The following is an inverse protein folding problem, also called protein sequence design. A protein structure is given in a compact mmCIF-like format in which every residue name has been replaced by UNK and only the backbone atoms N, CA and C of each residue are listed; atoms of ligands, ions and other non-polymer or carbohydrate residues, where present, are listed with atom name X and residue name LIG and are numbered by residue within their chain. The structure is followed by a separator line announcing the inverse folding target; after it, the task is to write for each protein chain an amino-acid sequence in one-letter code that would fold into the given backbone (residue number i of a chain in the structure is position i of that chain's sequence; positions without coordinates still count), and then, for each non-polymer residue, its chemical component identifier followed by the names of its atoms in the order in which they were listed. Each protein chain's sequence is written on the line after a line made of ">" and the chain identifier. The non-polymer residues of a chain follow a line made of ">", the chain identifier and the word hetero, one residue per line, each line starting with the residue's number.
data_IF_153704311941
#
_entry.id   IF_153704311941
#
_cell.length_a   1.000
_cell.length_b   1.000
_cell.length_c   1.000
_cell.angle_alpha   90.00
_cell.angle_beta   90.00
_cell.angle_gamma   90.00
#
_symmetry.space_group_name_H-M   'P 1'
#
loop_
_entity.id
_entity.type
_entity.pdbx_description
1 polymer ?
#
# COMPACT_ATOMS: atom_id res chain seq x y z
N UNK A 1 44.22 47.10 10.16
CA UNK A 1 44.06 45.80 10.52
C UNK A 1 43.27 45.76 11.92
N UNK A 2 42.63 46.71 12.28
CA UNK A 2 41.75 46.97 13.42
C UNK A 2 40.35 47.07 12.83
N UNK A 3 40.33 47.69 11.87
CA UNK A 3 38.80 47.69 11.05
C UNK A 3 38.65 45.91 10.64
N UNK A 4 39.44 45.66 10.25
CA UNK A 4 39.12 44.14 9.51
C UNK A 4 39.28 42.98 10.56
N UNK A 5 39.34 43.59 11.95
CA UNK A 5 39.40 42.48 13.02
C UNK A 5 37.73 42.81 13.27
N UNK A 6 37.19 44.14 13.41
CA UNK A 6 36.35 44.69 13.92
C UNK A 6 34.87 44.09 12.72
N UNK A 7 35.24 43.47 11.24
CA UNK A 7 34.27 43.19 10.61
C UNK A 7 34.39 41.72 10.59
N UNK A 8 35.24 41.33 10.30
CA UNK A 8 35.47 39.88 10.69
C UNK A 8 34.43 39.79 12.36
N UNK A 9 34.71 40.30 13.46
CA UNK A 9 33.59 39.55 14.61
C UNK A 9 32.19 40.19 14.41
N UNK A 10 31.70 41.22 14.20
CA UNK A 10 30.59 41.31 13.08
C UNK A 10 30.09 40.20 12.29
N UNK A 11 30.39 39.95 11.36
CA UNK A 11 29.80 38.77 10.50
C UNK A 11 29.94 37.60 11.10
N UNK A 12 30.69 36.87 11.90
CA UNK A 12 30.58 36.47 13.13
C UNK A 12 29.40 35.68 14.08
N UNK A 13 29.52 36.88 14.14
CA UNK A 13 28.22 37.40 15.65
C UNK A 13 26.62 37.26 14.70
N UNK A 14 26.60 37.93 12.95
CA UNK A 14 25.82 37.61 12.51
C UNK A 14 25.06 36.47 11.96
N UNK A 15 26.59 35.66 11.62
CA UNK A 15 25.68 34.18 10.95
C UNK A 15 26.23 33.40 11.86
N UNK A 16 26.12 33.72 13.32
CA UNK A 16 25.74 32.97 14.50
C UNK A 16 24.07 33.06 14.61
N UNK A 17 24.16 34.30 14.54
CA UNK A 17 22.21 34.78 14.95
C UNK A 17 21.59 34.02 13.44
N UNK A 18 22.08 34.13 12.44
CA UNK A 18 21.55 33.38 11.08
C UNK A 18 21.22 32.19 11.51
N UNK A 19 22.12 31.19 11.80
CA UNK A 19 22.61 29.86 11.77
C UNK A 19 21.20 29.69 12.94
N UNK A 20 21.57 30.29 14.20
CA UNK A 20 20.06 30.45 15.32
C UNK A 20 19.04 30.44 15.07
N UNK A 21 18.38 31.24 14.22
CA UNK A 21 17.59 31.78 13.58
C UNK A 21 17.05 30.47 12.70
N UNK A 22 17.49 30.10 11.77
CA UNK A 22 17.71 28.79 11.02
C UNK A 22 17.42 27.62 11.76
N UNK A 23 18.02 27.07 12.83
CA UNK A 23 17.58 26.14 13.73
C UNK A 23 16.38 26.15 14.34
N UNK A 24 16.11 27.87 15.13
CA UNK A 24 14.67 27.58 15.16
C UNK A 24 13.49 27.52 14.36
N UNK A 25 13.89 27.76 13.33
CA UNK A 25 12.75 27.79 11.75
C UNK A 25 12.41 26.18 11.70
N UNK A 26 13.91 25.66 11.45
CA UNK A 26 13.65 24.10 11.33
C UNK A 26 13.12 23.12 12.28
N UNK A 27 13.28 23.12 13.79
CA UNK A 27 12.44 22.76 14.41
C UNK A 27 10.92 23.05 14.64
N UNK A 28 10.64 24.16 14.42
CA UNK A 28 9.38 24.40 14.54
C UNK A 28 8.71 23.70 12.94
N UNK A 29 9.32 23.66 12.04
CA UNK A 29 8.65 23.15 11.02
C UNK A 29 9.00 21.36 11.24
N UNK A 30 9.96 20.77 11.29
CA UNK A 30 10.21 19.49 12.33
C UNK A 30 8.88 18.96 13.14
N UNK A 31 8.34 19.78 13.92
CA UNK A 31 7.41 19.81 14.77
C UNK A 31 6.12 19.75 14.56
N UNK A 32 5.91 20.45 13.26
CA UNK A 32 4.80 20.40 12.13
C UNK A 32 4.64 19.23 11.43
N UNK A 33 5.74 18.81 11.09
CA UNK A 33 5.30 17.94 9.78
C UNK A 33 5.28 16.41 10.87
N UNK A 34 5.58 16.45 12.18
CA UNK A 34 5.59 15.20 12.73
C UNK A 34 4.25 15.20 13.49
N UNK A 35 3.37 16.29 13.90
CA UNK A 35 2.07 16.44 14.09
C UNK A 35 1.28 15.53 12.96
N UNK A 36 1.84 16.34 11.91
CA UNK A 36 0.75 16.74 10.09
C UNK A 36 0.86 14.74 10.48
N UNK A 37 1.89 13.89 10.40
CA UNK A 37 2.17 12.47 10.25
C UNK A 37 1.50 11.75 11.17
N UNK A 38 1.53 11.91 12.77
CA UNK A 38 0.48 11.36 13.38
C UNK A 38 -0.67 11.42 13.27
N UNK A 39 -1.17 12.26 12.99
CA UNK A 39 -2.68 12.47 12.41
C UNK A 39 -2.68 11.68 11.17
N UNK A 40 -1.52 11.85 10.24
CA UNK A 40 -2.24 10.79 8.87
C UNK A 40 -1.77 9.54 9.42
N UNK A 41 -0.88 8.96 10.37
CA UNK A 41 -0.63 7.79 10.44
C UNK A 41 -2.05 7.11 11.60
N UNK A 42 -2.75 7.79 12.05
CA UNK A 42 -3.71 7.35 12.70
C UNK A 42 -4.78 7.36 11.47
N UNK A 43 -5.64 8.30 10.91
CA UNK A 43 -6.11 7.65 9.69
C UNK A 43 -6.16 6.69 8.98
N UNK A 44 -4.99 6.60 8.41
CA UNK A 44 -4.26 5.53 7.06
C UNK A 44 -4.55 4.27 8.37
N UNK A 45 -3.94 4.12 9.85
CA UNK A 45 -4.18 2.96 10.67
C UNK A 45 -5.63 2.11 10.73
N UNK A 46 -6.69 3.34 10.76
CA UNK A 46 -8.10 3.25 10.88
C UNK A 46 -8.77 2.90 9.75
N UNK A 47 -8.17 3.21 8.25
CA UNK A 47 -8.58 2.85 7.40
C UNK A 47 -8.64 1.56 7.05
N UNK A 48 -7.42 1.63 7.04
CA UNK A 48 -6.81 -0.32 6.53
C UNK A 48 -7.15 -1.27 7.91
N UNK A 49 -6.99 -1.11 9.29
CA UNK A 49 -7.78 -2.11 9.84
C UNK A 49 -9.19 -2.04 9.71
N UNK A 50 -10.34 -1.51 9.09
CA UNK A 50 -11.47 -1.04 8.41
C UNK A 50 -11.35 -2.47 7.67
N UNK A 51 -10.80 -2.23 6.60
CA UNK A 51 -10.38 -3.46 5.44
C UNK A 51 -9.89 -5.14 6.00
N UNK A 52 -9.15 -5.01 7.05
CA UNK A 52 -8.60 -6.26 7.46
C UNK A 52 -9.53 -7.32 7.52
N UNK A 53 -10.82 -7.47 7.82
CA UNK A 53 -11.91 -7.90 8.44
C UNK A 53 -12.46 -8.86 7.42
N UNK A 54 -12.85 -8.39 6.47
CA UNK A 54 -13.60 -9.45 5.42
C UNK A 54 -12.68 -9.88 4.38
N UNK A 55 -11.49 -9.58 4.70
CA UNK A 55 -10.20 -10.13 3.70
C UNK A 55 -9.78 -10.95 4.63
N UNK A 56 -10.21 -12.19 5.88
CA UNK A 56 -9.60 -12.90 6.78
C UNK A 56 -8.75 -12.45 7.28
N UNK A 57 -8.71 -11.43 7.72
CA UNK A 57 -7.02 -10.74 8.38
C UNK A 57 -7.60 -10.25 9.58
N UNK A 58 -8.78 -10.46 10.25
CA UNK A 58 -9.24 -10.14 11.35
C UNK A 58 -8.65 -10.37 12.98
N UNK A 59 -7.49 -11.41 12.30
CA UNK A 59 -6.10 -11.19 13.55
C UNK A 59 -5.48 -10.63 13.73
N UNK A 60 -4.61 -9.72 12.25
CA UNK A 60 -4.00 -9.03 12.34
C UNK A 60 -4.18 -7.89 12.54
N UNK A 61 -3.30 -6.95 12.73
CA UNK A 61 -3.15 -5.30 13.52
C UNK A 61 -1.95 -4.59 13.09
N UNK A 62 -2.88 -3.65 12.46
CA UNK A 62 -1.62 -2.93 11.50
C UNK A 62 -1.24 -1.47 12.36
N UNK A 63 0.00 -0.66 11.96
CA UNK A 63 -0.17 0.51 12.68
C UNK A 63 0.87 1.36 11.89
N UNK A 64 1.00 2.73 12.17
CA UNK A 64 2.26 3.55 11.63
C UNK A 64 2.90 4.00 12.71
N UNK A 65 4.34 3.31 12.80
CA UNK A 65 5.47 4.13 13.66
C UNK A 65 6.26 5.08 13.20
N UNK A 66 5.71 6.19 13.93
CA UNK A 66 7.32 7.01 13.57
C UNK A 66 8.41 6.90 14.95
N UNK A 67 9.27 6.51 14.35
CA UNK A 67 10.44 6.21 14.89
C UNK A 67 11.35 7.60 15.20
N UNK A 68 11.68 8.49 16.30
CA UNK A 68 12.60 9.56 16.04
C UNK A 68 14.35 9.25 16.08
N UNK A 69 14.72 9.34 15.02
CA UNK A 69 16.33 9.47 15.08
C UNK A 69 17.16 10.01 16.02
N UNK A 70 17.75 9.70 17.22
CA UNK A 70 18.62 10.70 17.77
C UNK A 70 19.55 11.49 16.79
N UNK A 71 19.78 12.78 17.03
CA UNK A 71 20.58 13.78 16.79
C UNK A 71 20.11 14.44 15.30
N UNK A 72 19.25 13.52 14.18
CA UNK A 72 18.74 13.77 12.99
C UNK A 72 18.01 15.03 12.67
N UNK A 73 18.79 15.91 11.72
CA UNK A 73 17.94 17.05 11.59
C UNK A 73 18.11 16.77 10.13
N UNK A 74 17.11 16.80 9.59
CA UNK A 74 17.54 16.09 7.68
C UNK A 74 16.40 16.85 6.84
N UNK A 75 15.94 17.09 5.54
CA UNK A 75 15.13 17.60 5.16
C UNK A 75 13.66 16.57 5.40
N UNK A 76 13.70 15.75 5.39
CA UNK A 76 13.11 14.92 5.47
C UNK A 76 12.28 14.56 7.11
N UNK A 77 12.50 15.60 8.44
CA UNK A 77 12.38 15.74 9.33
C UNK A 77 13.32 14.68 10.50
N UNK A 78 12.44 14.78 11.42
CA UNK A 78 13.43 14.09 12.92
C UNK A 78 13.11 12.64 13.00
N UNK A 79 12.20 11.91 12.33
CA UNK A 79 11.51 10.75 12.64
C UNK A 79 11.85 9.69 11.28
N UNK A 80 11.73 8.27 11.57
CA UNK A 80 11.36 7.13 10.25
C UNK A 80 9.84 7.04 10.53
N UNK A 81 9.27 6.72 9.50
CA UNK A 81 7.87 6.47 9.26
C UNK A 81 8.56 5.04 9.28
N UNK A 82 7.85 4.46 9.87
CA UNK A 82 7.46 2.17 9.82
C UNK A 82 6.23 1.71 9.22
N UNK A 83 5.59 0.99 8.15
CA UNK A 83 4.73 0.40 8.36
C UNK A 83 4.99 -0.99 9.40
N UNK A 84 4.25 -1.17 10.12
CA UNK A 84 4.30 -2.35 11.27
C UNK A 84 2.49 -3.59 11.02
N UNK A 85 3.04 -4.43 11.24
CA UNK A 85 1.95 -5.90 11.44
C UNK A 85 1.94 -6.66 12.59
N UNK A 86 1.21 -6.66 13.33
CA UNK A 86 1.11 -8.27 13.86
C UNK A 86 -0.03 -9.18 13.33
N UNK A 87 0.53 -10.33 12.96
CA UNK A 87 -0.19 -10.77 12.18
C UNK A 87 -1.23 -12.21 13.07
N UNK A 88 -0.98 -11.76 14.52
CA UNK A 88 -1.93 -12.66 15.44
C UNK A 88 -2.22 -12.07 16.57
N UNK A 89 -3.31 -12.06 17.13
CA UNK A 89 -3.78 -11.63 18.75
C UNK A 89 -2.34 -12.27 19.76
N UNK A 90 -1.74 -11.18 20.09
CA UNK A 90 -0.43 -11.15 21.49
C UNK A 90 1.07 -11.84 20.77
N UNK A 91 0.91 -11.31 19.05
CA UNK A 91 2.28 -11.41 18.55
C UNK A 91 2.62 -9.87 18.58
N UNK A 92 4.04 -9.45 18.69
CA UNK A 92 4.46 -8.31 18.66
C UNK A 92 4.60 -7.61 16.98
N UNK A 93 4.30 -6.31 17.22
CA UNK A 93 4.32 -5.82 16.01
C UNK A 93 6.08 -5.81 15.40
N UNK A 94 5.86 -6.54 14.15
CA UNK A 94 7.27 -6.56 13.25
C UNK A 94 7.12 -5.84 12.09
N UNK A 95 8.23 -5.71 10.57
CA UNK A 95 8.11 -4.94 9.46
C UNK A 95 6.89 -5.71 8.95
N UNK A 96 6.34 -5.42 7.58
CA UNK A 96 5.68 -6.07 6.92
C UNK A 96 6.22 -7.74 6.33
N UNK A 97 7.47 -7.67 5.77
CA UNK A 97 8.31 -9.13 5.63
C UNK A 97 7.90 -10.22 6.50
N UNK A 98 7.52 -9.62 7.74
CA UNK A 98 7.29 -10.37 8.80
C UNK A 98 6.16 -11.59 8.34
N UNK A 99 4.99 -10.98 7.61
CA UNK A 99 4.04 -12.03 6.54
C UNK A 99 4.46 -12.52 6.35
N UNK A 100 4.00 -14.29 6.61
CA UNK A 100 4.95 -15.52 6.63
C UNK A 100 4.07 -16.07 4.98
N UNK A 101 2.93 -15.40 4.75
CA UNK A 101 1.80 -16.33 3.82
C UNK A 101 1.90 -15.43 2.61
N UNK A 102 2.29 -15.57 1.28
CA UNK A 102 2.07 -14.73 0.16
C UNK A 102 0.86 -14.55 -0.53
N UNK A 103 -0.43 -15.35 -0.18
CA UNK A 103 -2.07 -14.82 0.17
C UNK A 103 -2.23 -14.01 0.46
N UNK A 104 -1.53 -14.23 2.19
CA UNK A 104 -1.80 -13.15 3.34
C UNK A 104 -1.57 -11.70 2.59
N UNK A 105 0.06 -12.01 2.61
CA UNK A 105 0.67 -10.56 2.09
C UNK A 105 -0.33 -9.85 0.76
N UNK A 106 -0.63 -10.71 0.04
CA UNK A 106 -1.10 -10.19 -1.07
C UNK A 106 -2.83 -9.32 -0.67
N UNK A 107 -3.64 -9.67 0.26
CA UNK A 107 -4.62 -9.30 0.74
C UNK A 107 -4.52 -8.08 1.49
N UNK A 108 -3.14 -7.78 2.29
CA UNK A 108 -2.49 -6.87 2.76
C UNK A 108 -2.55 -5.87 2.16
N UNK A 109 -2.01 -6.32 1.15
CA UNK A 109 -1.69 -5.18 0.28
C UNK A 109 -2.83 -4.84 -0.36
N UNK A 110 -3.58 -5.47 -0.86
CA UNK A 110 -5.09 -4.56 -1.08
C UNK A 110 -6.01 -3.96 -0.36
N UNK A 111 -5.98 -4.33 0.79
CA UNK A 111 -6.62 -3.57 2.39
C UNK A 111 -6.21 -2.28 1.82
N UNK A 112 -4.84 -1.93 1.83
CA UNK A 112 -4.18 -0.81 2.24
C UNK A 112 -4.26 -0.16 0.77
N UNK A 113 -4.14 -0.78 -0.39
CA UNK A 113 -5.02 0.05 -1.82
C UNK A 113 -6.11 0.42 -1.63
N UNK A 114 -7.11 -0.28 -1.03
CA UNK A 114 -8.37 -0.06 -1.04
C UNK A 114 -8.87 0.99 -0.05
N UNK A 115 -8.02 1.07 1.25
CA UNK A 115 -7.92 2.39 2.36
C UNK A 115 -7.65 3.36 2.02
N UNK A 116 -6.21 3.63 0.77
CA UNK A 116 -6.27 4.41 0.09
C UNK A 116 -6.82 5.09 -1.10
N UNK A 117 -7.91 4.15 -2.04
CA UNK A 117 -8.56 4.52 -3.12
C UNK A 117 -9.67 5.56 -3.01
N UNK A 118 -9.58 6.29 -1.75
CA UNK A 118 -11.01 7.04 -1.75
C UNK A 118 -10.43 9.07 -1.34
N UNK A 119 -8.69 8.66 -2.05
CA UNK A 119 -8.30 10.09 -1.63
C UNK A 119 -8.28 10.61 -3.60
N UNK A 120 -9.11 11.30 -3.82
CA UNK A 120 -9.22 12.06 -5.36
C UNK A 120 -7.74 12.44 -5.97
N UNK A 121 -7.10 12.87 -5.36
CA UNK A 121 -5.67 13.51 -5.79
C UNK A 121 -5.03 12.66 -6.09
N UNK A 122 -4.99 11.64 -6.39
CA UNK A 122 -3.98 10.10 -6.79
C UNK A 122 -4.63 9.91 -7.92
N UNK A 123 -3.84 10.30 -9.04
CA UNK A 123 -3.89 9.01 -10.29
C UNK A 123 -3.30 8.28 -9.86
N UNK A 124 -4.35 6.91 -10.08
CA UNK A 124 -3.87 5.76 -9.68
C UNK A 124 -3.02 5.16 -11.16
N UNK A 125 -1.70 4.07 -10.46
CA UNK A 125 -1.35 3.78 -11.76
C UNK A 125 -2.36 1.97 -12.31
N UNK A 126 -1.55 1.73 -13.55
CA UNK A 126 -2.24 0.51 -14.08
C UNK A 126 -1.76 -0.68 -12.51
N UNK A 127 -2.66 -1.39 -11.83
CA UNK A 127 -2.20 -2.27 -10.65
C UNK A 127 -2.25 -4.05 -11.17
N UNK A 128 -1.55 -4.45 -10.78
CA UNK A 128 -1.61 -5.54 -11.17
C UNK A 128 -1.86 -6.99 -9.92
N UNK A 129 -2.83 -7.61 -9.78
CA UNK A 129 -2.81 -8.11 -8.86
C UNK A 129 -2.53 -9.82 -9.03
N UNK A 130 -1.94 -10.63 -8.45
CA UNK A 130 -1.50 -11.83 -8.69
C UNK A 130 -1.55 -12.95 -7.21
N UNK A 131 -2.45 -14.01 -7.31
CA UNK A 131 -2.61 -15.05 -6.10
C UNK A 131 -3.23 -13.92 -4.87
N UNK A 132 -4.35 -12.73 -5.13
CA UNK A 132 -4.53 -12.34 -3.92
C UNK A 132 -5.95 -12.65 -3.53
N UNK A 133 -6.21 -13.79 -4.07
CA UNK A 133 -7.66 -15.02 -3.75
C UNK A 133 -6.59 -16.00 -3.60
N UNK A 134 -5.40 -16.39 -3.20
CA UNK A 134 -4.80 -17.70 -3.03
C UNK A 134 -4.87 -17.87 -1.03
N UNK A 135 -6.13 -19.32 -1.31
CA UNK A 135 -6.17 -19.99 0.05
C UNK A 135 -7.61 -19.50 0.30
N UNK A 136 -8.49 -18.68 -0.39
CA UNK A 136 -9.66 -18.37 0.08
C UNK A 136 -10.73 -18.52 -1.02
N UNK A 137 -11.93 -18.50 -0.37
CA UNK A 137 -13.13 -18.95 -1.27
C UNK A 137 -14.59 -18.43 -1.05
N UNK A 138 -15.17 -19.13 -1.20
CA UNK A 138 -16.98 -18.43 -0.67
C UNK A 138 -16.76 -16.66 -0.49
N UNK A 139 -17.58 -16.08 0.33
CA UNK A 139 -17.10 -15.22 1.10
C UNK A 139 -16.33 -14.10 1.02
N UNK A 140 -15.17 -14.85 1.58
CA UNK A 140 -13.54 -13.98 1.03
C UNK A 140 -13.36 -13.74 0.00
N UNK A 141 -13.29 -14.50 -1.20
CA UNK A 141 -13.03 -14.53 -2.32
C UNK A 141 -14.12 -13.35 -3.15
N UNK A 142 -15.56 -13.55 -2.77
CA UNK A 142 -16.10 -12.39 -2.74
C UNK A 142 -15.82 -11.09 -2.59
N UNK A 143 -15.17 -10.90 -1.28
CA UNK A 143 -14.88 -9.57 -0.32
C UNK A 143 -13.42 -9.32 -1.35
N UNK A 144 -12.85 -9.76 -1.70
CA UNK A 144 -11.28 -9.64 -2.58
C UNK A 144 -11.99 -9.17 -3.84
N UNK A 145 -13.13 -9.65 -4.60
CA UNK A 145 -13.55 -9.20 -6.13
C UNK A 145 -14.28 -8.05 -6.00
N UNK A 146 -15.13 -7.46 -4.93
CA UNK A 146 -15.85 -6.43 -4.93
C UNK A 146 -14.50 -5.24 -4.25
N UNK A 147 -13.40 -5.23 -3.59
CA UNK A 147 -12.59 -4.44 -3.31
C UNK A 147 -11.59 -4.07 -4.63
N UNK A 148 -11.31 -5.16 -5.24
CA UNK A 148 -11.02 -4.93 -6.91
C UNK A 148 -11.84 -4.00 -7.64
N UNK A 149 -12.53 -4.63 -7.90
CA UNK A 149 -14.05 -3.86 -8.24
C UNK A 149 -13.80 -1.79 -7.93
N UNK A 150 -14.06 -2.14 -6.46
CA UNK A 150 -13.86 -0.36 -6.58
C UNK A 150 -12.61 0.67 -6.72
N UNK A 151 -11.49 -0.35 -6.84
CA UNK A 151 -10.05 0.16 -6.67
C UNK A 151 -10.29 0.44 -8.47
N UNK A 152 -10.84 -0.56 -9.78
CA UNK A 152 -10.65 -0.18 -10.91
C UNK A 152 -12.05 1.40 -11.27
N UNK A 153 -12.62 1.71 -10.09
CA UNK A 153 -13.56 2.97 -10.28
C UNK A 153 -12.40 4.40 -10.52
N UNK A 154 -11.30 4.22 -10.38
CA UNK A 154 -10.65 4.96 -10.17
C UNK A 154 -9.27 4.62 -10.79
N UNK A 155 -9.03 3.58 -11.19
CA UNK A 155 -7.29 3.07 -11.96
C UNK A 155 -7.45 1.73 -12.77
N UNK A 156 -6.95 1.33 -13.34
CA UNK A 156 -6.87 0.42 -14.36
C UNK A 156 -6.26 -0.97 -13.90
N UNK A 157 -7.16 -1.82 -13.14
CA UNK A 157 -7.08 -2.91 -12.37
C UNK A 157 -6.57 -4.74 -13.47
N UNK A 158 -5.62 -5.13 -13.18
CA UNK A 158 -5.50 -6.47 -14.08
C UNK A 158 -5.25 -7.62 -12.50
N UNK A 159 -6.23 -8.44 -12.60
CA UNK A 159 -6.17 -9.52 -11.69
C UNK A 159 -6.00 -10.70 -12.07
N UNK A 160 -5.05 -11.99 -12.32
CA UNK A 160 -4.91 -13.54 -12.27
C UNK A 160 -5.66 -13.69 -11.02
N UNK A 161 -6.55 -14.59 -11.26
CA UNK A 161 -7.72 -15.26 -10.33
C UNK A 161 -7.61 -16.90 -11.56
N UNK A 162 -8.10 -17.14 -10.52
CA UNK A 162 -8.77 -18.92 -10.20
C UNK A 162 -10.63 -18.92 -9.89
N UNK A 163 -10.33 -17.36 -9.02
CA UNK A 163 -11.65 -17.79 -8.19
C UNK A 163 -12.39 -17.15 -9.05
N UNK A 164 -14.11 -17.70 -9.17
CA UNK A 164 -15.18 -17.43 -9.97
C UNK A 164 -15.74 -16.03 -9.09
N UNK A 165 -15.68 -16.44 -7.85
CA UNK A 165 -16.22 -14.89 -7.54
C UNK A 165 -15.16 -13.50 -7.42
N UNK A 166 -14.14 -13.29 -8.07
CA UNK A 166 -13.38 -12.69 -8.54
C UNK A 166 -13.51 -12.38 -10.06
N UNK A 167 -13.50 -13.44 -10.49
CA UNK A 167 -13.92 -13.16 -12.29
C UNK A 167 -15.24 -12.44 -12.16
N UNK A 168 -15.81 -12.38 -11.74
CA UNK A 168 -17.61 -12.39 -11.81
C UNK A 168 -17.42 -11.13 -11.36
N UNK A 169 -16.74 -10.32 -10.67
CA UNK A 169 -16.72 -8.77 -10.81
C UNK A 169 -15.84 -8.12 -11.73
N UNK A 170 -14.87 -8.79 -12.63
CA UNK A 170 -14.48 -7.80 -13.63
C UNK A 170 -15.23 -7.75 -14.36
N UNK A 171 -14.90 -6.04 -15.17
CA UNK A 171 -15.51 -5.37 -16.40
C UNK A 171 -15.30 -6.29 -17.73
N UNK A 172 -14.18 -6.74 -17.67
CA UNK A 172 -13.12 -7.99 -19.04
C UNK A 172 -13.22 -8.83 -18.42
N UNK A 173 -12.94 -9.97 -19.13
CA UNK A 173 -12.27 -11.26 -18.73
C UNK A 173 -11.56 -11.76 -19.89
N UNK A 174 -10.57 -11.77 -19.72
CA UNK A 174 -9.41 -12.66 -20.33
C UNK A 174 -9.21 -14.35 -19.88
N UNK A 175 -9.25 -15.20 -20.96
CA UNK A 175 -9.00 -16.39 -20.64
C UNK A 175 -7.55 -16.85 -21.18
N UNK A 176 -6.70 -17.31 -20.21
CA UNK A 176 -5.51 -17.89 -20.36
C UNK A 176 -5.41 -19.68 -20.91
N UNK A 177 -5.22 -19.66 -22.17
CA UNK A 177 -5.19 -21.08 -22.45
C UNK A 177 -3.68 -21.57 -22.79
N UNK A 178 -3.39 -23.28 -22.33
CA UNK A 178 -1.87 -23.35 -23.18
C UNK A 178 -2.01 -24.51 -24.07
N UNK A 179 -1.64 -25.05 -25.08
CA UNK A 179 -1.64 -26.02 -25.99
C UNK A 179 -0.43 -26.33 -26.47
N UNK A 180 -0.48 -27.68 -26.42
CA UNK A 180 0.87 -28.31 -26.92
C UNK A 180 1.06 -28.56 -28.29
N UNK A 181 2.06 -27.89 -29.21
CA UNK A 181 1.35 -28.19 -30.49
C UNK A 181 2.95 -28.35 -31.08
N UNK A 182 3.04 -29.81 -31.64
CA UNK A 182 4.46 -30.22 -32.49
C UNK A 182 5.66 -30.22 -31.09
N UNK A 183 5.12 -30.52 -29.84
CA UNK A 183 6.30 -30.65 -28.83
C UNK A 183 6.38 -29.14 -27.79
N UNK A 184 5.89 -28.09 -28.51
CA UNK A 184 5.95 -26.45 -28.22
C UNK A 184 4.52 -26.24 -27.39
N UNK A 185 4.46 -25.81 -26.07
CA UNK A 185 4.22 -25.08 -25.46
C UNK A 185 3.73 -24.34 -26.02
N UNK A 186 2.45 -23.34 -26.09
CA UNK A 186 2.09 -22.39 -26.76
C UNK A 186 1.15 -21.78 -25.96
N UNK A 187 1.02 -20.61 -25.34
CA UNK A 187 -0.31 -19.76 -23.73
C UNK A 187 -0.75 -18.50 -25.00
N UNK A 188 -1.91 -18.91 -25.01
CA UNK A 188 -3.00 -17.98 -26.13
C UNK A 188 -3.50 -16.95 -24.72
N UNK A 189 -4.11 -16.16 -25.11
CA UNK A 189 -4.88 -15.23 -24.20
C UNK A 189 -5.77 -14.80 -24.86
N UNK A 190 -7.20 -15.04 -24.66
CA UNK A 190 -8.62 -14.60 -25.84
C UNK A 190 -9.28 -13.69 -24.86
N UNK A 191 -9.92 -12.70 -25.33
CA UNK A 191 -10.75 -11.96 -24.96
C UNK A 191 -12.44 -12.85 -24.53
N UNK A 192 -12.92 -12.69 -24.04
CA UNK A 192 -14.63 -13.43 -23.43
C UNK A 192 -15.39 -12.06 -23.82
N UNK A 193 -16.22 -12.65 -24.77
CA UNK A 193 -17.74 -11.97 -24.23
C UNK A 193 -18.40 -12.13 -23.87
N UNK A 194 -19.39 -11.62 -23.47
CA UNK A 194 -20.77 -12.14 -22.63
C UNK A 194 -21.18 -13.51 -21.92
N UNK A 195 -21.05 -13.90 -23.26
CA UNK A 195 -21.68 -15.02 -23.46
C UNK A 195 -20.79 -16.58 -22.64
N UNK A 196 -19.34 -16.01 -23.47
CA UNK A 196 -18.59 -17.05 -23.25
C UNK A 196 -18.07 -17.03 -21.49
N UNK A 197 -17.90 -15.25 -21.24
CA UNK A 197 -17.32 -15.23 -19.93
C UNK A 197 -18.36 -16.18 -18.80
N UNK A 198 -19.80 -15.98 -18.98
CA UNK A 198 -20.86 -16.80 -18.13
C UNK A 198 -20.79 -18.23 -18.06
N UNK A 199 -20.29 -18.81 -19.10
CA UNK A 199 -19.82 -20.36 -19.92
C UNK A 199 -18.50 -20.70 -19.08
N UNK A 200 -17.19 -19.69 -18.77
CA UNK A 200 -16.03 -19.68 -17.99
C UNK A 200 -16.11 -19.71 -16.39
N UNK A 201 -17.42 -18.85 -16.21
CA UNK A 201 -17.34 -19.09 -14.44
C UNK A 201 -17.93 -19.78 -14.56
N UNK A 202 -19.40 -20.31 -14.62
CA UNK A 202 -19.70 -21.67 -14.80
C UNK A 202 -19.01 -23.13 -14.95
N UNK A 203 -17.96 -22.64 -15.60
CA UNK A 203 -16.66 -23.82 -15.33
C UNK A 203 -16.23 -23.57 -14.33
N UNK A 204 -15.60 -22.39 -13.74
CA UNK A 204 -14.49 -22.21 -12.55
C UNK A 204 -15.43 -22.45 -11.53
N UNK A 205 -16.82 -22.52 -11.39
CA UNK A 205 -17.49 -23.12 -10.14
C UNK A 205 -17.89 -24.79 -10.33
N UNK A 206 -17.85 -25.26 -11.29
CA UNK A 206 -17.72 -26.56 -11.11
C UNK A 206 -16.90 -27.37 -11.08
N UNK A 207 -15.52 -26.60 -11.43
CA UNK A 207 -14.60 -27.45 -11.07
C UNK A 207 -13.71 -27.10 -9.39
#
# INVERSE_FOLDING_TARGET
>A
LRRQRQMCIRDRAQAGRDAAAALEAYDLAATLLTSAREAAAERLTEAVMGELGPLKLERARFRVALEPIEGRRGPEGVETVRFQIATNAGTGFGPLDAIASGGELARFALAMKAALASREDMRQPVMIFDEVDQGVGGAVAEAVGVRLQRLSGGAQVLVVTHSPQVAARGHAHWKVMKADRDGVTATTVVALDDARRREEIARMLSG
#
